data_IF_002377795724
#
_entry.id   IF_002377795724
#
_cell.length_a   1.000
_cell.length_b   1.000
_cell.length_c   1.000
_cell.angle_alpha   90.00
_cell.angle_beta   90.00
_cell.angle_gamma   90.00
#
_symmetry.space_group_name_H-M   'P 1'
#
loop_
_entity.id
_entity.type
_entity.pdbx_description
1 polymer ?
#
# COMPACT_ATOMS: atom_id res chain seq x y z
N UNK A 1 7.92 -5.76 -2.75
CA UNK A 1 7.48 -6.76 -2.83
C UNK A 1 6.53 -6.40 -4.15
N UNK A 2 6.91 -7.05 -5.69
CA UNK A 2 6.30 -6.59 -6.53
C UNK A 2 5.87 -7.60 -7.09
N UNK A 3 4.48 -7.39 -7.62
CA UNK A 3 3.40 -8.76 -8.58
C UNK A 3 2.79 -7.74 -9.85
N UNK A 4 2.48 -8.84 -10.71
CA UNK A 4 1.43 -8.57 -12.07
C UNK A 4 0.37 -9.01 -12.07
N UNK A 5 0.15 -9.85 -10.96
CA UNK A 5 -1.27 -10.94 -9.88
C UNK A 5 -1.51 -10.38 -8.88
N UNK A 6 -2.73 -10.30 -8.11
CA UNK A 6 -2.95 -10.10 -6.58
C UNK A 6 -2.05 -10.87 -5.61
N UNK A 7 -1.54 -9.96 -4.62
CA UNK A 7 -0.87 -10.15 -3.80
C UNK A 7 -1.89 -10.79 -2.76
N UNK A 8 -1.72 -11.68 -1.73
CA UNK A 8 -2.53 -12.16 -0.42
C UNK A 8 -1.31 -12.37 0.53
N UNK A 9 -1.61 -11.68 1.62
CA UNK A 9 -0.63 -11.67 2.92
C UNK A 9 -1.72 -12.23 3.94
N UNK A 10 -1.67 -13.44 4.50
CA UNK A 10 -2.55 -13.84 5.32
C UNK A 10 -1.19 -14.51 6.84
N UNK A 11 -2.44 -14.86 7.79
CA UNK A 11 -1.28 -14.81 9.10
C UNK A 11 0.30 -14.60 9.41
N UNK A 12 0.61 -13.39 8.54
CA UNK A 12 2.05 -13.38 8.26
C UNK A 12 2.83 -11.37 8.73
N UNK A 13 3.38 -11.46 8.87
CA UNK A 13 4.34 -10.18 9.13
C UNK A 13 4.91 -9.66 7.95
N UNK A 14 4.99 -8.96 7.45
CA UNK A 14 6.17 -8.43 5.91
C UNK A 14 6.17 -6.45 6.98
N UNK A 15 7.89 -6.27 7.15
CA UNK A 15 9.04 -5.78 7.86
C UNK A 15 8.34 -5.63 9.29
N UNK A 16 9.19 -4.94 9.50
CA UNK A 16 9.40 -4.60 11.59
C UNK A 16 9.11 -3.98 11.24
N UNK A 17 8.98 -2.36 11.20
CA UNK A 17 8.50 -1.09 11.63
C UNK A 17 8.40 -0.11 10.83
N UNK A 18 7.76 0.93 10.76
CA UNK A 18 7.89 2.34 9.74
C UNK A 18 8.74 3.37 10.13
N UNK A 19 9.20 3.50 11.17
CA UNK A 19 10.54 4.43 11.74
C UNK A 19 11.93 4.18 10.46
N UNK A 20 12.55 3.20 10.41
CA UNK A 20 13.26 3.27 9.18
C UNK A 20 13.06 2.46 7.87
N UNK A 21 13.79 2.56 6.66
CA UNK A 21 13.03 2.10 5.38
C UNK A 21 14.01 0.45 5.11
N UNK A 22 14.56 0.24 5.81
CA UNK A 22 15.31 -1.24 6.22
C UNK A 22 14.28 -2.27 7.10
N UNK A 23 13.27 -1.85 7.93
CA UNK A 23 12.19 -2.42 8.29
C UNK A 23 11.03 -2.85 7.64
N UNK A 24 10.82 -1.36 6.70
CA UNK A 24 9.78 -1.03 5.85
C UNK A 24 9.31 -1.76 4.81
N UNK A 25 8.44 -2.44 4.13
CA UNK A 25 7.99 -2.64 3.06
C UNK A 25 7.48 -2.09 1.92
N UNK A 26 8.11 -1.99 0.83
CA UNK A 26 7.54 -1.37 0.07
C UNK A 26 6.73 -2.74 -1.07
N UNK A 27 5.54 -2.19 -1.48
CA UNK A 27 4.33 -3.57 -2.31
C UNK A 27 4.12 -2.82 -3.24
N UNK A 28 4.46 -3.02 -4.41
CA UNK A 28 3.59 -3.09 -5.53
C UNK A 28 2.45 -3.88 -6.07
N UNK A 29 1.25 -3.62 -6.17
CA UNK A 29 0.57 -4.70 -6.63
C UNK A 29 -0.15 -4.20 -7.95
N UNK A 30 -0.34 -5.05 -9.29
CA UNK A 30 -1.03 -5.27 -10.04
C UNK A 30 -2.47 -5.03 -10.78
N UNK A 31 -2.72 -6.24 -9.58
CA UNK A 31 -4.38 -6.68 -9.67
C UNK A 31 -4.87 -6.88 -8.42
N UNK A 32 -4.45 -6.23 -7.37
CA UNK A 32 -4.96 -5.68 -6.40
C UNK A 32 -4.17 -6.51 -5.17
N UNK A 33 -4.41 -6.29 -3.55
CA UNK A 33 -3.61 -6.68 -2.36
C UNK A 33 -4.93 -7.42 -1.12
N UNK A 34 -4.76 -8.39 -1.07
CA UNK A 34 -6.05 -8.74 -0.02
C UNK A 34 -4.80 -8.83 1.51
N UNK A 35 -5.04 -8.04 2.82
CA UNK A 35 -4.31 -8.41 3.82
C UNK A 35 -5.48 -9.30 4.55
N UNK A 36 -5.00 -10.27 5.16
CA UNK A 36 -6.36 -10.91 5.93
C UNK A 36 -5.86 -11.91 7.49
N UNK A 37 -6.66 -12.34 8.14
CA UNK A 37 -6.27 -13.44 9.26
C UNK A 37 -5.24 -12.76 10.33
N UNK A 38 -5.18 -11.94 11.13
CA UNK A 38 -4.64 -11.28 11.93
C UNK A 38 -3.17 -10.87 11.24
N UNK A 39 -2.85 -10.29 9.71
CA UNK A 39 -1.45 -10.10 9.07
C UNK A 39 -1.58 -9.08 9.76
N UNK A 40 0.28 -8.50 9.61
CA UNK A 40 0.56 -7.06 10.15
C UNK A 40 1.72 -6.81 8.99
N UNK A 41 1.13 -5.22 8.60
CA UNK A 41 2.12 -5.10 7.16
C UNK A 41 2.91 -3.39 7.61
N UNK A 42 3.78 -3.39 7.59
CA UNK A 42 4.96 -1.93 7.68
C UNK A 42 5.74 -1.70 6.74
N UNK A 43 4.65 -0.74 6.43
CA UNK A 43 5.18 -0.46 4.59
C UNK A 43 4.51 0.75 3.74
N UNK A 44 4.76 0.50 2.95
CA UNK A 44 3.91 1.54 1.77
C UNK A 44 3.60 0.40 0.73
N UNK A 45 2.20 0.41 -0.08
CA UNK A 45 1.42 -0.20 -0.77
C UNK A 45 0.78 0.50 -1.68
N UNK A 46 1.01 0.25 -2.94
CA UNK A 46 0.87 1.16 -4.26
C UNK A 46 0.29 0.13 -4.94
N UNK A 47 -1.19 0.12 -5.17
CA UNK A 47 -1.99 -0.53 -5.77
C UNK A 47 -2.37 -0.24 -7.38
N UNK A 48 -2.27 -0.44 -8.09
CA UNK A 48 -2.45 0.11 -9.50
C UNK A 48 -4.08 -0.43 -9.99
N UNK A 49 -4.26 -1.48 -9.58
CA UNK A 49 -5.59 -2.13 -10.56
C UNK A 49 -6.56 -3.51 -9.48
N UNK A 50 -7.39 -3.74 -9.43
CA UNK A 50 -8.06 -5.03 -8.83
C UNK A 50 -8.45 -4.21 -7.23
N UNK A 51 -8.66 -5.42 -6.61
CA UNK A 51 -9.34 -5.01 -4.90
C UNK A 51 -8.40 -4.86 -3.99
N UNK A 52 -8.18 -3.84 -2.71
CA UNK A 52 -7.34 -3.71 -2.34
C UNK A 52 -8.39 -3.87 -0.40
N UNK A 53 -7.89 -5.03 0.17
CA UNK A 53 -8.78 -5.46 1.04
C UNK A 53 -7.92 -5.73 2.51
N UNK A 54 -7.79 -4.90 3.58
CA UNK A 54 -7.62 -4.90 4.78
C UNK A 54 -8.51 -6.13 5.67
N UNK A 55 -8.33 -6.93 6.05
CA UNK A 55 -9.60 -7.56 7.16
C UNK A 55 -9.03 -8.20 8.35
N UNK A 56 -9.22 -7.54 9.03
CA UNK A 56 -8.93 -8.60 10.59
C UNK A 56 -7.74 -8.10 10.61
N UNK A 57 -6.54 -6.87 10.53
CA UNK A 57 -5.35 -7.04 10.34
C UNK A 57 -5.07 -5.67 10.46
N UNK A 58 -4.03 -5.45 10.57
CA UNK A 58 -3.14 -4.14 11.32
C UNK A 58 -1.91 -3.72 10.07
N UNK A 59 -2.08 -2.33 9.52
CA UNK A 59 -1.53 -1.61 8.84
C UNK A 59 -0.40 -0.35 9.25
N UNK A 60 0.67 -0.23 9.14
CA UNK A 60 1.32 0.59 9.62
C UNK A 60 1.77 1.48 8.26
N UNK A 61 1.81 2.61 8.25
CA UNK A 61 2.39 3.53 6.78
C UNK A 61 1.08 3.76 6.04
N UNK A 62 1.78 3.43 4.48
CA UNK A 62 0.37 4.11 3.71
C UNK A 62 0.06 3.03 2.66
N UNK A 63 -1.29 3.35 2.31
CA UNK A 63 -1.70 2.60 1.33
C UNK A 63 -2.50 3.54 -0.27
N UNK A 64 -2.26 3.37 -1.13
CA UNK A 64 -2.19 4.00 -2.02
C UNK A 64 -3.19 3.12 -3.43
N UNK A 65 -4.32 3.32 -3.50
CA UNK A 65 -5.14 2.69 -4.10
C UNK A 65 -5.57 3.21 -5.32
N UNK A 66 -5.52 2.92 -6.48
CA UNK A 66 -5.59 3.13 -8.28
C UNK A 66 -6.09 2.36 -8.36
N UNK A 67 -7.02 1.26 -7.97
CA UNK A 67 -7.84 0.12 -8.04
C UNK A 67 -9.38 -0.02 -8.18
N UNK A 68 -10.07 -0.53 -8.29
CA UNK A 68 -11.49 -0.55 -8.55
C UNK A 68 -12.41 -0.13 -7.28
N UNK A 69 -11.68 -0.80 -6.24
CA UNK A 69 -12.19 -1.00 -5.08
C UNK A 69 -11.41 -1.28 -3.89
N UNK A 70 -11.59 -0.40 -2.56
CA UNK A 70 -10.82 -0.12 -1.75
C UNK A 70 -11.25 -0.65 -0.50
N UNK A 71 -11.36 -1.98 0.40
CA UNK A 71 -12.08 -1.92 1.40
C UNK A 71 -11.65 -2.55 2.79
N UNK A 72 -11.52 -1.41 3.99
CA UNK A 72 -10.76 -1.92 5.04
C UNK A 72 -11.55 -2.25 6.41
N UNK A 73 -11.86 -3.72 6.76
CA UNK A 73 -12.92 -4.51 7.59
C UNK A 73 -12.47 -4.94 8.89
N UNK A 74 -12.30 -4.73 9.95
CA UNK A 74 -12.28 -5.07 11.18
C UNK A 74 -10.33 -5.02 11.49
N UNK A 75 -10.29 -4.16 11.07
CA UNK A 75 -8.73 -3.57 10.58
C UNK A 75 -8.02 -2.42 11.66
N UNK A 76 -7.57 -2.35 12.18
CA UNK A 76 -6.25 -1.12 12.48
C UNK A 76 -5.27 -0.40 11.33
N UNK A 77 -5.88 0.62 10.60
CA UNK A 77 -4.43 1.52 10.24
C UNK A 77 -4.15 2.50 10.53
N UNK A 78 -3.13 2.45 10.92
CA UNK A 78 -1.89 3.60 11.55
C UNK A 78 -0.66 4.05 10.66
N UNK A 79 -2.00 4.98 10.14
CA UNK A 79 -1.23 6.04 8.53
C UNK A 79 -1.97 6.51 8.23
N UNK A 80 -1.99 6.35 6.52
CA UNK A 80 -2.84 6.53 5.82
C UNK A 80 -3.64 5.96 4.72
N UNK A 81 -4.44 6.21 4.63
CA UNK A 81 -5.14 5.61 2.75
C UNK A 81 -5.56 6.83 1.88
N UNK A 82 -5.28 6.59 0.88
CA UNK A 82 -5.63 7.47 -0.21
C UNK A 82 -5.92 6.40 -1.29
N UNK A 83 -7.68 6.44 -1.97
CA UNK A 83 -8.13 5.82 -3.07
C UNK A 83 -8.34 6.76 -3.87
N UNK A 84 -8.53 6.23 -5.15
CA UNK A 84 -9.06 6.81 -6.25
C UNK A 84 -10.49 6.49 -6.77
N UNK A 85 -10.75 5.16 -6.08
CA UNK A 85 -12.25 4.68 -5.97
C UNK A 85 -13.10 4.70 -5.11
N UNK A 86 -13.99 4.19 -4.62
CA UNK A 86 -14.51 4.43 -3.34
C UNK A 86 -13.90 3.77 -2.29
N UNK A 87 -14.34 4.21 -1.00
CA UNK A 87 -13.49 3.41 -0.13
C UNK A 87 -14.20 3.10 1.15
N UNK A 88 -14.38 1.83 1.80
CA UNK A 88 -15.39 1.07 2.69
C UNK A 88 -14.24 1.18 4.09
N UNK A 89 -15.17 1.57 4.71
CA UNK A 89 -14.13 1.16 6.30
C UNK A 89 -15.82 0.90 7.31
N UNK A 90 -15.83 -0.16 7.39
CA UNK A 90 -16.27 -1.11 8.21
C UNK A 90 -15.84 -1.70 10.14
N UNK A 91 -16.09 -1.38 11.12
CA UNK A 91 -15.65 -1.63 12.54
C UNK A 91 -14.04 -1.62 12.68
N UNK A 92 -13.63 -0.63 11.85
CA UNK A 92 -12.37 -0.56 11.66
C UNK A 92 -11.94 0.96 12.09
N UNK A 93 -10.72 1.17 12.46
CA UNK A 93 -9.72 2.09 13.18
C UNK A 93 -8.84 2.74 11.95
N UNK A 94 -9.04 4.31 11.96
CA UNK A 94 -7.45 4.62 11.17
C UNK A 94 -7.45 5.84 12.13
N UNK A 95 -6.06 5.83 12.17
CA UNK A 95 -5.33 6.84 13.32
C UNK A 95 -3.89 7.33 12.26
N UNK A 96 -3.53 8.80 13.25
CA UNK A 96 -2.39 9.28 12.38
C UNK A 96 -1.44 8.20 12.93
N UNK A 97 -0.10 8.13 11.92
CA UNK A 97 1.08 7.45 12.26
C UNK A 97 2.18 8.08 11.11
N UNK A 98 3.24 7.57 11.68
CA UNK A 98 4.32 8.02 10.73
C UNK A 98 4.23 7.04 10.02
N UNK A 99 4.91 7.92 8.74
CA UNK A 99 5.20 7.19 7.54
C UNK A 99 6.56 6.33 7.54
N UNK A 100 7.00 5.90 6.93
CA UNK A 100 8.08 4.85 6.23
C UNK A 100 8.85 6.46 5.84
N UNK A 101 10.37 6.71 6.10
CA UNK A 101 11.21 7.47 5.53
C UNK A 101 11.58 7.79 4.47
N UNK A 102 10.52 7.73 3.29
CA UNK A 102 10.31 7.43 1.96
C UNK A 102 10.53 8.90 0.89
N UNK A 103 10.55 10.17 1.65
CA UNK A 103 10.12 11.32 1.76
C UNK A 103 12.62 11.70 0.82
N UNK A 104 12.34 12.51 -0.13
CA UNK A 104 13.42 12.54 -0.70
C UNK A 104 14.23 11.62 -1.56
N UNK A 105 13.37 10.64 -1.64
CA UNK A 105 14.11 9.31 -2.04
C UNK A 105 13.44 8.70 -3.60
N UNK A 106 13.97 8.85 -4.63
CA UNK A 106 13.19 8.28 -5.68
C UNK A 106 12.46 7.16 -6.05
N UNK A 107 11.38 6.84 -4.92
CA UNK A 107 11.38 5.11 -5.12
C UNK A 107 9.76 4.96 -5.72
N UNK A 108 9.54 5.73 -7.08
CA UNK A 108 8.84 4.95 -7.64
C UNK A 108 8.53 5.65 -9.21
N UNK A 109 9.74 5.33 -10.19
CA UNK A 109 10.52 5.67 -11.69
C UNK A 109 11.29 7.34 -11.01
N UNK A 110 12.26 6.45 -12.07
CA UNK A 110 13.20 8.03 -12.38
C UNK A 110 12.92 8.50 -13.43
N UNK A 111 12.91 10.17 -13.04
CA UNK A 111 12.17 11.16 -14.05
C UNK A 111 12.55 10.44 -15.73
N UNK A 112 11.58 9.88 -16.26
CA UNK A 112 10.99 8.99 -17.51
C UNK A 112 10.96 9.79 -18.37
N UNK A 113 11.44 10.11 -19.63
CA UNK A 113 10.33 10.99 -20.93
C UNK A 113 9.53 9.61 -21.35
N UNK A 114 8.48 10.16 -21.36
CA UNK A 114 7.36 9.52 -22.18
C UNK A 114 8.11 9.15 -23.81
N UNK A 115 8.08 8.48 -23.90
CA UNK A 115 8.52 7.85 -25.35
C UNK A 115 7.67 8.87 -26.21
N UNK A 116 7.87 9.80 -27.37
CA UNK A 116 7.04 10.24 -27.93
C UNK A 116 6.44 11.59 -27.47
N UNK A 117 7.33 12.00 -26.47
CA UNK A 117 6.43 13.49 -25.86
C UNK A 117 7.94 14.63 -26.40
N UNK A 118 7.56 16.19 -26.04
CA UNK A 118 8.18 16.91 -26.39
C UNK A 118 9.59 17.20 -26.34
N UNK A 119 9.68 16.44 -25.00
CA UNK A 119 11.38 16.10 -24.37
C UNK A 119 12.09 15.34 -24.84
N UNK A 120 11.74 13.97 -25.86
CA UNK A 120 12.25 12.82 -26.47
C UNK A 120 13.48 13.85 -27.23
N UNK A 121 13.64 15.08 -27.97
CA UNK A 121 14.49 16.01 -28.46
C UNK A 121 15.34 17.06 -27.86
#
# INVERSE_FOLDING_TARGET
IISGGSILVRNSTLGNGVNNLSNSVVIYGNSGITIEQTSTVNGLSIIFDGETKVDNSTYYGAIYNSGTNCEISGASINGSIVSSSGLSVVNSTISKGNLPPIFGKPYGFEGDVIHGSYLEY
#
